data_IF_542926290348
#
_entry.id   IF_542926290348
#
_cell.length_a   1.000
_cell.length_b   1.000
_cell.length_c   1.000
_cell.angle_alpha   90.00
_cell.angle_beta   90.00
_cell.angle_gamma   90.00
#
_symmetry.space_group_name_H-M   'P 1'
#
loop_
_entity.id
_entity.type
_entity.pdbx_description
1 polymer ?
#
# COMPACT_ATOMS: atom_id res chain seq x y z
N UNK A 1 2.76 25.23 20.15
CA UNK A 1 3.67 23.72 19.33
C UNK A 1 2.43 23.00 19.20
N UNK A 2 2.11 22.43 18.11
CA UNK A 2 0.72 22.05 18.33
C UNK A 2 1.13 20.52 19.10
N UNK A 3 0.38 20.19 19.94
CA UNK A 3 1.03 18.85 20.72
C UNK A 3 0.31 17.68 19.75
N UNK A 4 1.74 17.04 18.78
CA UNK A 4 1.16 15.86 17.83
C UNK A 4 1.02 14.93 18.68
N UNK A 5 -0.30 13.64 18.65
CA UNK A 5 -0.23 12.44 19.51
C UNK A 5 0.45 11.57 18.76
N UNK A 6 1.47 11.35 18.88
CA UNK A 6 2.29 9.27 18.48
C UNK A 6 1.26 8.64 18.87
N UNK A 7 1.27 8.04 17.47
CA UNK A 7 0.97 6.69 17.86
C UNK A 7 2.23 5.35 17.56
N UNK A 8 1.66 4.67 17.70
CA UNK A 8 2.78 3.55 17.56
C UNK A 8 1.97 2.00 17.26
N UNK A 9 2.15 1.77 15.91
CA UNK A 9 1.47 0.15 15.04
C UNK A 9 3.03 -0.44 15.18
N UNK A 10 3.00 -2.06 15.65
CA UNK A 10 3.39 -3.16 15.31
C UNK A 10 2.82 -3.69 14.16
N UNK A 11 3.91 -4.35 13.19
CA UNK A 11 3.29 -5.02 11.91
C UNK A 11 4.76 -6.16 11.80
N UNK A 12 4.44 -6.72 11.09
CA UNK A 12 5.81 -8.02 10.84
C UNK A 12 6.54 -7.61 9.24
N UNK A 13 5.25 -6.82 8.72
CA UNK A 13 5.09 -5.76 6.65
C UNK A 13 4.59 -4.87 7.33
N UNK A 14 5.24 -3.82 6.80
CA UNK A 14 4.87 -2.27 6.86
C UNK A 14 5.13 -2.27 4.95
N UNK A 15 4.05 -1.97 4.53
CA UNK A 15 3.84 -1.29 2.67
C UNK A 15 4.00 0.22 3.01
N UNK A 16 4.47 1.05 2.51
CA UNK A 16 4.25 2.34 2.32
C UNK A 16 4.07 3.19 1.06
N UNK A 17 2.59 3.29 1.10
CA UNK A 17 2.34 3.54 -0.57
C UNK A 17 1.03 2.44 -1.08
N UNK A 18 0.09 2.85 -1.47
CA UNK A 18 -1.26 2.17 -1.89
C UNK A 18 -1.57 2.06 -3.60
N UNK A 19 -0.39 2.54 -4.30
CA UNK A 19 0.26 2.90 -5.60
C UNK A 19 -0.12 0.95 -6.39
N UNK A 20 0.02 0.96 -7.47
CA UNK A 20 0.16 -0.35 -8.30
C UNK A 20 1.21 -1.33 -7.63
N UNK A 21 1.98 -0.56 -7.12
CA UNK A 21 3.45 -1.42 -6.51
C UNK A 21 3.18 -2.02 -4.94
N UNK A 22 2.72 -0.55 -4.44
CA UNK A 22 1.97 -1.34 -2.73
C UNK A 22 0.94 -2.30 -2.89
N UNK A 23 0.36 -1.90 -3.23
CA UNK A 23 -1.00 -3.00 -3.91
C UNK A 23 -0.63 -4.61 -3.93
N UNK A 24 -0.12 -4.56 -5.25
CA UNK A 24 0.56 -6.08 -5.58
C UNK A 24 2.04 -6.33 -4.36
N UNK A 25 2.45 -5.76 -3.86
CA UNK A 25 3.43 -6.01 -2.92
C UNK A 25 2.25 -6.76 -1.22
N UNK A 26 0.97 -5.96 -1.32
CA UNK A 26 -0.18 -6.34 0.17
C UNK A 26 -0.43 -7.55 -0.55
N UNK A 27 -0.63 -7.61 -1.77
CA UNK A 27 -1.65 -8.89 -2.34
C UNK A 27 -0.46 -10.10 -2.33
N UNK A 28 0.81 -10.18 -2.67
CA UNK A 28 1.90 -11.45 -2.10
C UNK A 28 2.20 -11.41 -0.95
N UNK A 29 1.95 -10.40 -0.35
CA UNK A 29 2.37 -10.56 1.33
C UNK A 29 1.37 -11.14 1.99
N UNK A 30 0.24 -11.01 1.74
CA UNK A 30 -1.21 -11.91 2.05
C UNK A 30 -1.20 -13.44 2.05
N UNK A 31 -0.80 -13.18 0.53
CA UNK A 31 -0.93 -14.63 0.07
C UNK A 31 -0.17 -15.98 0.83
N UNK A 32 1.20 -15.02 1.02
CA UNK A 32 2.46 -16.17 2.04
C UNK A 32 2.58 -15.79 3.40
N UNK A 33 2.31 -14.61 3.76
CA UNK A 33 2.44 -14.22 5.13
C UNK A 33 1.34 -14.30 5.50
N UNK A 34 0.52 -15.42 5.36
CA UNK A 34 -1.32 -15.70 6.14
C UNK A 34 -1.27 -15.75 7.90
N UNK A 35 -0.21 -15.19 8.31
CA UNK A 35 -0.22 -15.75 9.68
C UNK A 35 0.82 -14.09 10.52
N UNK A 36 1.07 -13.48 9.95
CA UNK A 36 1.56 -12.12 9.73
C UNK A 36 0.72 -10.83 9.31
N UNK A 37 1.10 -9.81 10.45
CA UNK A 37 0.19 -8.29 10.87
C UNK A 37 0.84 -7.64 9.31
N UNK A 38 -0.11 -7.91 8.42
CA UNK A 38 0.89 -6.87 7.08
C UNK A 38 -0.34 -5.64 7.51
N UNK A 39 0.41 -4.31 7.15
CA UNK A 39 -0.15 -3.00 7.04
C UNK A 39 0.28 -2.14 6.07
N UNK A 40 -0.49 -1.61 4.75
CA UNK A 40 -0.64 -1.01 4.18
C UNK A 40 -0.81 0.22 4.38
N UNK A 41 -0.16 1.18 4.24
CA UNK A 41 -0.27 2.79 4.68
C UNK A 41 0.06 3.24 3.37
N UNK A 42 -1.18 4.54 3.42
CA UNK A 42 -1.61 5.42 2.00
C UNK A 42 -1.93 6.51 2.86
N UNK A 43 -1.22 7.66 2.13
CA UNK A 43 -1.26 9.15 2.58
C UNK A 43 -3.30 9.69 1.86
N UNK A 44 -3.33 9.03 0.76
CA UNK A 44 -4.75 9.16 -0.02
C UNK A 44 -5.83 8.51 0.10
N UNK A 45 -7.11 8.16 -0.80
CA UNK A 45 -7.98 7.21 -0.51
C UNK A 45 -7.31 6.26 -1.74
N UNK A 46 -6.51 4.77 -1.22
CA UNK A 46 -6.15 3.65 -2.37
C UNK A 46 -6.90 3.47 -3.11
N UNK A 47 -8.47 3.45 -3.29
CA UNK A 47 -8.95 3.36 -4.96
C UNK A 47 -8.50 4.27 -5.58
N UNK A 48 -8.06 5.20 -5.48
CA UNK A 48 -7.71 6.74 -6.52
C UNK A 48 -6.44 7.10 -6.43
N UNK A 49 -5.73 6.49 -5.74
CA UNK A 49 -4.17 7.21 -5.32
C UNK A 49 -3.30 6.99 -5.95
N UNK A 50 -2.11 7.25 -6.51
CA UNK A 50 -0.72 7.56 -7.29
C UNK A 50 -1.22 7.53 -8.95
N UNK A 51 -0.33 7.22 -8.84
CA UNK A 51 0.00 7.44 -11.00
C UNK A 51 -0.99 6.82 -11.86
N UNK A 52 -2.31 5.83 -11.10
CA UNK A 52 -3.45 5.46 -12.02
C UNK A 52 -5.01 5.87 -11.33
N UNK A 53 -4.33 7.05 -10.37
CA UNK A 53 -5.82 7.50 -10.28
C UNK A 53 -7.01 7.98 -11.75
N UNK A 54 -6.95 8.03 -12.66
CA UNK A 54 -7.38 8.06 -13.67
C UNK A 54 -7.54 7.08 -14.91
N UNK A 55 -6.81 6.18 -14.63
CA UNK A 55 -6.41 5.13 -15.33
C UNK A 55 -5.20 4.94 -16.06
N UNK A 56 -5.28 3.77 -16.94
CA UNK A 56 -4.02 3.94 -18.23
C UNK A 56 -5.07 3.70 -19.53
N UNK A 57 -4.86 3.50 -20.61
CA UNK A 57 -5.33 3.34 -22.11
C UNK A 57 -4.63 1.83 -22.31
N UNK A 58 -3.11 1.36 -21.44
CA UNK A 58 -2.60 0.54 -22.27
C UNK A 58 -1.99 -0.30 -21.09
N UNK A 59 -1.15 -1.39 -21.57
CA UNK A 59 -0.37 -2.05 -20.91
C UNK A 59 0.68 -2.13 -21.47
N UNK A 60 1.94 -1.08 -20.72
CA UNK A 60 3.34 -1.33 -21.55
C UNK A 60 4.11 -2.52 -21.47
N UNK A 61 3.99 -3.57 -20.49
CA UNK A 61 4.91 -4.67 -20.06
C UNK A 61 4.08 -6.01 -20.28
N UNK A 62 4.73 -7.11 -20.86
CA UNK A 62 3.91 -8.18 -21.47
C UNK A 62 5.00 -9.44 -20.95
N UNK A 63 4.96 -9.26 -19.85
CA UNK A 63 6.62 -10.47 -19.59
C UNK A 63 5.59 -11.93 -19.62
#
# INVERSE_FOLDING_TARGET
>A
MPKNKTIYENCDVLVVGGGMAGTGATFEARHWGRDLKIICVEKANIDRSGAVAQGLYAINCYM
#
